data_IF_512683335412
#
_entry.id   IF_512683335412
#
_cell.length_a   1.000
_cell.length_b   1.000
_cell.length_c   1.000
_cell.angle_alpha   90.00
_cell.angle_beta   90.00
_cell.angle_gamma   90.00
#
_symmetry.space_group_name_H-M   'P 1'
#
loop_
_entity.id
_entity.type
_entity.pdbx_description
1 polymer ?
#
# COMPACT_ATOMS: atom_id res chain seq x y z
N UNK A 1 -7.03 -5.43 34.75
CA UNK A 1 -8.02 -4.90 33.45
C UNK A 1 -8.74 -5.36 32.65
N UNK A 2 -9.95 -6.03 32.26
CA UNK A 2 -10.01 -6.85 31.39
C UNK A 2 -10.54 -5.87 30.13
N UNK A 3 -10.57 -5.79 28.77
CA UNK A 3 -10.67 -5.06 28.00
C UNK A 3 -11.95 -5.33 27.54
N UNK A 4 -13.46 -4.80 27.99
CA UNK A 4 -14.75 -5.06 27.53
C UNK A 4 -14.75 -5.81 25.50
N UNK A 5 -14.40 -6.83 25.41
CA UNK A 5 -14.96 -6.88 23.91
C UNK A 5 -15.68 -6.40 23.40
N UNK A 6 -16.27 -5.58 22.81
CA UNK A 6 -17.35 -5.19 22.11
C UNK A 6 -18.21 -6.26 20.90
N UNK A 7 -19.64 -6.97 21.06
CA UNK A 7 -20.21 -7.74 20.33
C UNK A 7 -19.68 -7.09 18.63
N UNK A 8 -19.47 -8.01 17.75
CA UNK A 8 -19.57 -7.51 16.28
C UNK A 8 -20.92 -7.62 16.04
N UNK A 9 -21.54 -6.47 15.48
CA UNK A 9 -22.65 -6.58 14.20
C UNK A 9 -22.53 -7.31 13.30
N UNK A 10 -23.48 -7.95 12.51
CA UNK A 10 -23.74 -8.69 11.66
C UNK A 10 -23.24 -7.90 10.75
N UNK A 11 -22.34 -8.34 9.87
CA UNK A 11 -22.37 -7.38 8.44
C UNK A 11 -23.04 -7.23 7.02
N UNK A 12 -23.51 -5.92 7.06
CA UNK A 12 -24.76 -5.99 5.84
C UNK A 12 -23.58 -6.19 4.27
N UNK A 13 -24.37 -7.03 3.51
CA UNK A 13 -23.79 -7.30 1.95
C UNK A 13 -23.13 -5.85 1.58
N UNK A 14 -22.05 -5.91 1.23
CA UNK A 14 -21.23 -4.65 0.63
C UNK A 14 -20.45 -3.55 1.63
N UNK A 15 -20.49 -3.51 2.87
CA UNK A 15 -19.94 -2.70 3.64
C UNK A 15 -18.49 -3.30 3.92
N UNK A 16 -17.75 -2.56 3.46
CA UNK A 16 -16.42 -2.80 3.75
C UNK A 16 -15.81 -2.04 4.74
N UNK A 17 -15.63 -3.28 6.13
CA UNK A 17 -14.72 -3.03 7.57
C UNK A 17 -13.68 -3.40 7.63
N UNK A 18 -12.73 -2.49 8.03
CA UNK A 18 -11.29 -3.08 8.68
C UNK A 18 -11.54 -3.51 10.01
N UNK A 19 -11.56 -4.81 10.15
CA UNK A 19 -11.25 -5.39 11.79
C UNK A 19 -12.35 -4.57 12.96
N UNK A 20 -13.46 -4.13 12.19
CA UNK A 20 -15.07 -4.41 12.86
C UNK A 20 -15.53 -2.71 12.39
N UNK A 21 -14.53 -1.95 12.45
CA UNK A 21 -14.66 -0.07 12.08
C UNK A 21 -15.26 0.05 10.33
N UNK A 22 -15.63 0.81 10.10
CA UNK A 22 -16.60 1.09 8.95
C UNK A 22 -15.45 2.33 8.73
N UNK A 23 -15.22 2.94 7.05
CA UNK A 23 -14.12 3.56 6.74
C UNK A 23 -14.24 5.59 7.45
N UNK A 24 -15.61 5.73 7.77
CA UNK A 24 -15.96 6.62 8.35
C UNK A 24 -15.71 6.57 9.62
N UNK A 25 -15.37 5.95 9.98
CA UNK A 25 -15.15 6.07 11.62
C UNK A 25 -13.61 5.48 11.94
N UNK A 26 -12.68 4.70 10.52
CA UNK A 26 -11.65 5.01 10.85
C UNK A 26 -10.74 6.31 10.41
N UNK A 27 -11.18 7.59 9.70
CA UNK A 27 -11.28 8.61 9.38
C UNK A 27 -11.50 9.95 10.17
N UNK A 28 -12.33 9.44 11.23
CA UNK A 28 -12.30 10.29 12.66
C UNK A 28 -11.88 9.51 14.03
N UNK A 29 -11.38 8.27 13.75
CA UNK A 29 -10.44 8.04 15.00
C UNK A 29 -9.17 8.52 15.22
N UNK A 30 -8.51 9.12 16.63
CA UNK A 30 -7.01 9.16 16.56
C UNK A 30 -6.30 8.41 15.95
N UNK A 31 -4.94 8.81 15.35
CA UNK A 31 -3.95 8.55 14.69
C UNK A 31 -3.32 7.14 16.15
N UNK A 32 -3.69 7.50 17.29
CA UNK A 32 -3.16 6.19 18.37
C UNK A 32 -3.95 5.10 18.23
N UNK A 33 -5.14 5.73 18.26
CA UNK A 33 -5.86 4.00 18.33
C UNK A 33 -6.28 3.40 17.09
N UNK A 34 -6.34 4.14 15.81
CA UNK A 34 -5.87 3.16 15.00
C UNK A 34 -4.50 2.14 14.87
N UNK A 35 -3.49 3.16 15.33
CA UNK A 35 -1.94 2.20 15.63
C UNK A 35 -2.59 0.68 16.66
N UNK A 36 -3.70 0.59 17.10
CA UNK A 36 -3.93 -0.38 18.25
C UNK A 36 -4.76 -1.14 17.34
N UNK A 37 -4.83 -0.98 16.12
CA UNK A 37 -5.97 -1.81 15.90
C UNK A 37 -5.12 -2.58 14.34
N UNK A 38 -3.87 -1.76 14.04
CA UNK A 38 -2.84 -2.40 13.21
C UNK A 38 -2.01 -3.71 13.59
N UNK A 39 -1.50 -4.59 12.59
CA UNK A 39 -0.42 -5.76 13.33
C UNK A 39 0.88 -5.21 13.35
N UNK A 40 1.45 -6.39 14.40
CA UNK A 40 2.81 -5.68 14.71
C UNK A 40 4.18 -5.07 14.26
N UNK A 41 3.92 -5.30 12.72
CA UNK A 41 4.63 -5.12 11.95
C UNK A 41 4.74 -2.66 11.90
N UNK A 42 3.24 -3.18 11.63
CA UNK A 42 2.99 -1.66 11.05
C UNK A 42 2.58 -0.94 12.34
N UNK A 43 2.56 -1.08 13.33
CA UNK A 43 2.29 -0.70 14.94
C UNK A 43 3.58 -0.17 15.48
N UNK A 44 5.10 -1.28 15.11
CA UNK A 44 6.11 -1.01 15.80
C UNK A 44 6.87 0.01 14.65
N UNK A 45 6.36 0.47 13.46
CA UNK A 45 7.00 1.36 12.57
C UNK A 45 6.48 2.80 12.90
N UNK A 46 5.10 2.70 12.82
CA UNK A 46 4.32 4.29 14.18
C UNK A 46 5.32 4.55 15.24
N UNK A 47 5.03 3.61 15.96
CA UNK A 47 5.82 4.03 17.24
C UNK A 47 7.35 4.84 17.26
N UNK A 48 8.01 4.07 16.35
CA UNK A 48 9.75 4.61 15.65
C UNK A 48 9.78 6.02 15.46
N UNK A 49 8.30 6.41 15.19
CA UNK A 49 7.89 7.61 14.13
C UNK A 49 8.25 7.87 13.04
N UNK A 50 7.93 8.66 11.98
CA UNK A 50 7.79 8.80 10.69
C UNK A 50 8.95 9.14 10.26
N UNK A 51 9.90 9.37 9.23
CA UNK A 51 11.04 10.60 8.56
C UNK A 51 10.47 11.26 8.05
N UNK A 52 10.95 12.49 7.82
CA UNK A 52 10.28 13.69 7.63
C UNK A 52 9.76 13.38 5.71
N UNK A 53 10.37 12.77 5.09
CA UNK A 53 9.92 12.21 3.37
C UNK A 53 8.51 11.68 3.94
N UNK A 54 8.17 10.78 4.79
CA UNK A 54 7.05 10.52 5.25
C UNK A 54 5.95 11.41 5.18
N UNK A 55 6.33 12.59 6.37
CA UNK A 55 5.62 13.39 7.04
C UNK A 55 5.02 14.26 5.40
N UNK A 56 6.25 14.72 4.58
CA UNK A 56 6.10 15.23 3.67
C UNK A 56 4.60 14.84 2.45
N UNK A 57 4.96 12.77 2.54
CA UNK A 57 3.71 12.22 1.49
C UNK A 57 2.73 12.39 2.41
N UNK A 58 2.55 12.29 4.01
CA UNK A 58 0.83 12.77 4.57
C UNK A 58 0.40 14.02 4.15
N UNK A 59 1.62 15.09 4.36
CA UNK A 59 1.08 16.90 3.67
C UNK A 59 0.11 16.44 2.33
N UNK A 60 1.14 16.34 1.61
CA UNK A 60 0.37 16.46 0.41
C UNK A 60 -0.70 15.46 -0.28
N UNK A 61 -1.08 14.19 0.44
CA UNK A 61 -2.12 14.06 0.99
C UNK A 61 -3.88 14.49 1.30
N UNK A 62 -3.01 15.53 2.36
CA UNK A 62 -3.69 16.44 3.07
C UNK A 62 -4.14 17.41 1.76
N UNK A 63 -3.43 18.08 1.34
CA UNK A 63 -3.78 19.01 0.63
C UNK A 63 -3.99 18.43 -0.82
N UNK A 64 -5.07 17.52 -1.04
CA UNK A 64 -5.94 16.86 -1.69
C UNK A 64 -5.47 16.73 -2.74
N UNK A 65 -4.19 16.29 -2.99
CA UNK A 65 -3.33 16.01 -4.57
C UNK A 65 -4.25 14.47 -5.12
N UNK A 66 -4.57 14.59 -6.01
CA UNK A 66 -5.47 13.39 -6.62
C UNK A 66 -4.29 12.36 -7.47
N UNK A 67 -3.30 12.69 -7.23
CA UNK A 67 -1.85 11.92 -8.02
C UNK A 67 -0.42 12.27 -7.43
N UNK A 68 -0.02 11.04 -6.48
CA UNK A 68 1.10 11.33 -6.13
C UNK A 68 1.98 10.45 -6.59
N UNK A 69 3.47 10.91 -6.78
CA UNK A 69 4.49 9.89 -7.36
C UNK A 69 5.47 10.02 -5.68
N UNK A 70 5.78 8.53 -5.14
CA UNK A 70 6.32 8.39 -4.03
C UNK A 70 7.52 7.02 -4.84
N UNK A 71 9.12 7.14 -4.30
CA UNK A 71 9.67 6.43 -3.53
C UNK A 71 9.72 5.36 -2.09
N UNK A 72 8.77 5.90 -1.88
CA UNK A 72 8.66 5.74 -0.24
C UNK A 72 8.15 4.39 -0.37
N UNK A 73 8.32 3.09 -0.57
CA UNK A 73 7.56 1.64 -0.39
C UNK A 73 7.29 1.44 0.70
N UNK A 74 8.23 2.00 1.58
CA UNK A 74 8.18 1.33 2.89
C UNK A 74 6.91 1.90 3.86
N UNK A 75 5.90 3.15 3.44
CA UNK A 75 5.53 4.14 3.74
C UNK A 75 3.68 3.12 4.15
N UNK A 76 3.27 2.91 5.14
CA UNK A 76 2.08 2.16 5.60
C UNK A 76 0.71 3.27 4.68
N UNK A 77 -0.33 1.99 4.59
CA UNK A 77 -1.35 3.22 3.51
C UNK A 77 -2.35 3.55 4.84
N UNK A 78 -2.52 4.72 5.04
CA UNK A 78 -3.26 5.20 6.31
C UNK A 78 -4.91 5.66 5.78
N UNK A 79 -6.00 5.35 6.63
CA UNK A 79 -7.40 5.72 5.91
C UNK A 79 -7.50 7.22 5.66
N UNK A 80 -6.37 8.05 5.40
CA UNK A 80 -6.77 9.34 5.00
C UNK A 80 -6.23 8.83 3.45
N UNK A 81 -5.79 7.75 3.01
CA UNK A 81 -5.04 8.09 1.75
C UNK A 81 -6.08 7.01 0.78
N UNK A 82 -7.31 6.60 1.46
CA UNK A 82 -8.22 5.95 0.46
C UNK A 82 -9.21 6.58 -0.76
N UNK A 83 -8.98 6.15 -1.90
CA UNK A 83 -9.03 7.18 -3.12
C UNK A 83 -7.95 8.05 -3.80
N UNK A 84 -6.93 8.32 -3.01
CA UNK A 84 -5.86 8.91 -4.23
C UNK A 84 -5.24 7.42 -4.84
N UNK A 85 -4.35 8.08 -6.26
CA UNK A 85 -3.78 7.55 -6.65
C UNK A 85 -2.08 7.49 -6.36
N UNK A 86 -1.80 6.63 -6.06
CA UNK A 86 -0.03 6.83 -5.33
C UNK A 86 0.67 5.35 -6.94
N UNK A 87 2.11 6.34 -7.92
CA UNK A 87 2.46 6.26 -8.51
C UNK A 87 4.12 6.16 -7.44
N UNK A 88 3.88 4.71 -7.81
CA UNK A 88 5.19 3.98 -6.63
C UNK A 88 6.08 3.33 -7.68
N UNK A 89 7.39 4.30 -7.28
CA UNK A 89 8.15 3.10 -7.75
C UNK A 89 9.21 1.98 -7.39
N UNK A 90 8.53 1.37 -9.39
CA UNK A 90 9.41 -0.39 -8.92
C UNK A 90 11.05 -0.69 -8.80
N UNK A 91 11.56 0.80 -9.54
CA UNK A 91 13.18 0.34 -9.70
C UNK A 91 13.70 0.67 -11.37
N UNK A 92 12.50 0.77 -12.04
CA UNK A 92 12.58 1.70 -12.80
C UNK A 92 11.39 2.64 -13.69
N UNK A 93 10.55 2.50 -13.07
CA UNK A 93 9.37 2.89 -13.53
C UNK A 93 8.33 3.30 -12.42
N UNK A 94 7.24 4.01 -12.44
CA UNK A 94 6.53 4.40 -11.75
C UNK A 94 5.36 3.56 -12.16
N UNK A 95 4.48 2.83 -10.82
CA UNK A 95 3.46 1.92 -11.63
C UNK A 95 2.23 2.47 -10.50
N UNK A 96 0.96 2.91 -11.57
CA UNK A 96 -0.07 3.39 -10.58
C UNK A 96 -0.80 2.72 -10.03
N UNK A 97 -1.19 3.12 -8.71
CA UNK A 97 -2.32 2.14 -7.55
C UNK A 97 -2.95 3.26 -7.26
N UNK A 98 -4.57 2.90 -7.58
CA UNK A 98 -5.54 3.61 -6.78
C UNK A 98 -5.65 2.66 -5.38
N UNK A 99 -5.57 3.52 -4.10
CA UNK A 99 -6.09 3.19 -2.45
C UNK A 99 -7.11 2.66 -2.50
N UNK A 100 -7.64 1.15 -2.72
CA UNK A 100 -8.82 0.91 -1.99
C UNK A 100 -9.00 0.58 -0.57
N UNK A 101 -10.18 0.88 -0.24
CA UNK A 101 -10.29 0.22 1.41
C UNK A 101 -9.73 -1.13 1.92
N UNK A 102 -9.32 -1.73 0.92
CA UNK A 102 -9.11 -3.23 1.27
C UNK A 102 -7.36 -2.95 1.59
N UNK A 103 -6.95 -2.06 1.37
CA UNK A 103 -5.57 -2.03 1.11
C UNK A 103 -4.88 -1.21 2.49
N UNK A 104 -5.98 -1.20 4.02
CA UNK A 104 -5.53 -0.38 4.80
C UNK A 104 -4.54 -1.46 5.58
N UNK A 105 -3.62 -0.61 5.85
CA UNK A 105 -2.34 -1.13 7.06
C UNK A 105 -1.54 -2.20 6.08
N UNK A 106 -1.85 -1.95 4.83
CA UNK A 106 -0.65 -2.83 4.03
C UNK A 106 0.56 -1.63 3.72
N UNK A 107 2.13 -2.22 3.39
CA UNK A 107 2.79 -1.24 3.29
C UNK A 107 2.25 -1.08 1.51
N UNK A 108 2.70 0.09 0.89
CA UNK A 108 2.49 0.81 -0.32
C UNK A 108 3.46 -0.45 -1.21
N UNK A 109 4.61 -0.30 -0.64
CA UNK A 109 5.35 -1.40 -1.46
C UNK A 109 4.82 -2.86 -2.09
N UNK A 110 3.75 -3.20 -1.08
CA UNK A 110 3.17 -4.60 -1.57
C UNK A 110 2.69 -4.65 -2.87
N UNK A 111 2.38 -3.31 -3.53
CA UNK A 111 1.35 -3.34 -4.70
C UNK A 111 1.76 -3.20 -5.92
N UNK A 112 3.23 -2.48 -5.80
CA UNK A 112 4.06 -2.58 -6.86
C UNK A 112 5.44 -3.28 -6.94
N UNK A 113 5.31 -4.52 -8.07
CA UNK A 113 6.32 -5.29 -8.09
C UNK A 113 7.41 -4.73 -8.75
N UNK A 114 8.44 -5.41 -7.84
CA UNK A 114 9.62 -4.98 -8.49
C UNK A 114 10.31 -5.64 -9.66
N UNK A 115 9.94 -7.00 -9.56
CA UNK A 115 10.38 -8.39 -10.52
C UNK A 115 9.75 -8.35 -11.65
N UNK A 116 9.95 -9.06 -12.42
CA UNK A 116 9.08 -9.38 -13.73
C UNK A 116 9.37 -10.97 -12.62
N UNK A 117 7.85 -11.85 -13.30
CA UNK A 117 7.85 -12.60 -13.16
C UNK A 117 8.07 -13.49 -14.34
N UNK A 118 9.66 -14.59 -13.59
CA UNK A 118 9.79 -15.53 -15.07
C UNK A 118 9.04 -16.30 -14.80
N UNK A 119 8.45 -17.07 -15.96
CA UNK A 119 8.04 -18.10 -16.73
C UNK A 119 8.70 -19.26 -17.17
N UNK A 120 9.55 -20.05 -17.07
CA UNK A 120 10.38 -21.47 -17.82
C UNK A 120 9.26 -21.52 -19.16
N UNK A 121 9.78 -21.04 -20.22
CA UNK A 121 9.24 -21.26 -21.59
C UNK A 121 10.55 -21.80 -22.30
N UNK A 122 9.90 -21.98 -23.70
CA UNK A 122 11.27 -21.88 -25.01
C UNK A 122 11.75 -20.34 -24.77
N UNK A 123 12.88 -20.63 -24.84
CA UNK A 123 14.02 -19.28 -25.19
C UNK A 123 13.43 -18.62 -26.09
N UNK A 124 13.35 -17.34 -25.54
CA UNK A 124 12.82 -15.98 -26.26
C UNK A 124 14.12 -15.91 -27.65
N UNK A 125 13.96 -15.14 -28.43
CA UNK A 125 15.01 -14.59 -28.94
C UNK A 125 15.62 -13.50 -28.18
N UNK A 126 17.15 -14.14 -28.51
CA UNK A 126 17.84 -12.83 -27.56
C UNK A 126 17.96 -13.55 -26.07
N UNK A 127 17.33 -14.35 -25.37
CA UNK A 127 17.86 -15.29 -24.44
C UNK A 127 18.93 -15.30 -24.06
N UNK A 128 19.05 -16.32 -24.91
CA UNK A 128 20.80 -17.69 -25.43
C UNK A 128 21.36 -16.70 -25.40
N UNK A 129 22.88 -16.92 -25.39
CA UNK A 129 23.98 -16.04 -26.05
C UNK A 129 24.09 -16.58 -27.17
N UNK A 130 23.74 -17.91 -27.60
CA UNK A 130 23.52 -17.97 -29.23
C UNK A 130 22.78 -17.71 -30.14
N UNK A 131 21.31 -16.86 -29.61
CA UNK A 131 20.22 -15.91 -30.09
C UNK A 131 19.95 -14.60 -30.17
N UNK A 132 21.23 -14.30 -29.49
CA UNK A 132 21.67 -12.77 -29.34
C UNK A 132 22.24 -12.18 -30.67
N UNK A 133 22.75 -12.95 -31.37
CA UNK A 133 23.49 -12.43 -32.88
C UNK A 133 22.67 -13.52 -33.90
N UNK A 134 20.83 -13.12 -34.46
CA UNK A 134 20.67 -13.63 -35.29
C UNK A 134 20.47 -12.29 -36.07
N UNK A 135 21.32 -12.45 -37.34
CA UNK A 135 21.24 -11.28 -38.24
C UNK A 135 19.90 -11.28 -38.73
N UNK A 136 18.92 -10.13 -38.33
CA UNK A 136 17.40 -9.89 -38.83
C UNK A 136 18.02 -9.25 -40.08
N UNK A 137 17.30 -9.92 -41.25
CA UNK A 137 17.76 -9.75 -42.46
C UNK A 137 16.87 -8.36 -43.21
#
# INVERSE_FOLDING_TARGET
MAKKTKKKLPRRKGEITYRGYTISDLKKMSFQEFTELLPASQRRKINRGFTEDHKKLIQRVKDGRTMIRTHLRDMIILPEMIGIDLEIHDGKKFNRVSVQPEMIGHYIGEYSLTRNVVRHGSAGVGATRSSKFVPLK
#
